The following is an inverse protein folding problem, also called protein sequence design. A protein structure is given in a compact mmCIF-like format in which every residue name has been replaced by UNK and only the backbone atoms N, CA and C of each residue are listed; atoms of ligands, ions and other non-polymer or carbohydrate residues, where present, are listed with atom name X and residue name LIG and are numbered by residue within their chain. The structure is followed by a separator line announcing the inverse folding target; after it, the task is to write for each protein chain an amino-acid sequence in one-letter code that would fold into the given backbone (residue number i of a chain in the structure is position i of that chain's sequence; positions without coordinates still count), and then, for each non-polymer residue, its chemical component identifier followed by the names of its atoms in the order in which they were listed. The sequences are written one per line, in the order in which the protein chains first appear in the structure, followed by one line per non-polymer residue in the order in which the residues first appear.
data_IF_413404020150
#
_entry.id   IF_413404020150
#
_cell.length_a   1.000
_cell.length_b   1.000
_cell.length_c   1.000
_cell.angle_alpha   90.00
_cell.angle_beta   90.00
_cell.angle_gamma   90.00
#
_symmetry.space_group_name_H-M   'P 1'
#
loop_
_entity.id
_entity.type
_entity.pdbx_description
1 polymer ?
#
# COMPACT_ATOMS: atom_id res chain seq x y z
N UNK A 1 22.53 21.84 10.85
CA UNK A 1 21.59 21.51 10.40
C UNK A 1 21.33 19.88 10.69
N UNK A 2 20.68 19.45 11.48
CA UNK A 2 20.59 18.15 12.59
C UNK A 2 19.48 17.42 11.50
N UNK A 3 20.38 16.44 10.36
CA UNK A 3 19.72 15.91 9.65
C UNK A 3 19.02 14.70 10.32
N UNK A 4 17.63 15.18 10.85
CA UNK A 4 16.49 13.75 11.31
C UNK A 4 16.87 12.96 10.13
N UNK A 5 17.65 12.00 10.99
CA UNK A 5 17.52 10.36 9.84
C UNK A 5 16.16 9.60 10.71
N UNK A 6 15.80 9.34 10.33
CA UNK A 6 14.34 8.20 10.29
C UNK A 6 15.01 6.81 10.99
N UNK A 7 14.38 6.82 12.11
CA UNK A 7 15.18 5.80 13.43
C UNK A 7 14.96 4.37 12.53
N UNK A 8 15.96 3.17 12.82
CA UNK A 8 16.26 1.89 11.94
C UNK A 8 15.17 1.05 12.10
N UNK A 9 14.71 1.28 13.18
CA UNK A 9 13.56 0.23 13.64
C UNK A 9 12.74 0.82 13.08
N UNK A 10 11.63 1.64 13.45
CA UNK A 10 10.79 2.58 12.59
C UNK A 10 10.75 1.95 10.91
N UNK A 11 11.96 2.39 10.43
CA UNK A 11 12.58 2.10 8.78
C UNK A 11 11.60 0.54 8.58
N UNK A 12 12.39 -0.43 9.94
CA UNK A 12 12.21 -1.66 9.44
C UNK A 12 10.94 -2.05 9.34
N UNK A 13 10.07 -1.07 10.30
CA UNK A 13 8.70 -1.45 10.35
C UNK A 13 7.63 -0.99 9.65
N UNK A 14 8.17 -0.02 8.45
CA UNK A 14 7.32 0.59 7.27
C UNK A 14 7.78 0.14 6.44
N UNK A 15 8.84 -0.62 5.93
CA UNK A 15 9.71 -1.69 5.16
C UNK A 15 8.67 -3.04 4.86
N UNK A 16 8.18 -3.86 6.19
CA UNK A 16 7.83 -5.07 6.52
C UNK A 16 6.09 -4.70 6.53
N UNK A 17 5.25 -3.65 6.61
CA UNK A 17 3.85 -2.97 6.39
C UNK A 17 3.20 -4.28 5.30
N UNK A 18 2.83 -5.16 5.71
CA UNK A 18 1.92 -5.46 4.62
C UNK A 18 1.76 -4.21 3.37
N UNK A 19 1.33 -4.52 1.93
CA UNK A 19 0.34 -3.87 1.25
C UNK A 19 -0.64 -3.69 1.48
N UNK A 20 -1.81 -4.51 1.67
CA UNK A 20 -3.42 -4.20 2.07
C UNK A 20 -3.15 -3.31 3.05
N UNK A 21 -2.29 -3.25 4.19
CA UNK A 21 -2.35 -2.44 5.58
C UNK A 21 -2.19 -0.51 5.37
N UNK A 22 -0.83 -0.65 4.26
CA UNK A 22 -0.57 0.61 2.89
C UNK A 22 -1.82 1.17 2.90
N UNK A 23 -2.62 0.25 1.91
CA UNK A 23 -3.53 0.37 1.15
C UNK A 23 -4.65 0.95 2.05
N UNK A 24 -5.02 0.23 3.44
CA UNK A 24 -6.00 0.79 3.99
C UNK A 24 -5.41 2.58 4.79
N UNK A 25 -4.47 2.41 5.33
CA UNK A 25 -3.84 3.69 5.82
C UNK A 25 -4.41 4.85 4.62
N UNK A 26 -4.10 4.77 3.35
CA UNK A 26 -3.88 5.41 2.30
C UNK A 26 -5.31 5.84 2.49
N UNK A 27 -6.80 5.52 2.41
CA UNK A 27 -7.78 5.16 2.17
C UNK A 27 -8.21 5.76 3.70
N UNK A 28 -7.99 5.46 4.40
CA UNK A 28 -8.39 5.98 5.65
C UNK A 28 -7.88 7.49 5.82
N UNK A 29 -7.01 7.84 5.34
CA UNK A 29 -6.22 9.21 5.10
C UNK A 29 -6.80 9.94 3.98
N UNK A 30 -7.93 9.02 3.25
CA UNK A 30 -9.08 9.80 2.43
C UNK A 30 -7.71 10.36 0.60
N UNK A 31 -6.21 9.26 1.25
CA UNK A 31 -5.48 9.69 -0.65
C UNK A 31 -5.78 8.96 -1.49
N UNK A 32 -7.00 7.67 -1.00
CA UNK A 32 -7.01 6.78 -2.00
C UNK A 32 -8.44 5.63 -2.03
N UNK A 33 -8.72 5.21 -3.03
CA UNK A 33 -9.84 4.23 -2.87
C UNK A 33 -9.32 2.78 -3.20
N UNK A 34 -9.66 1.96 -2.98
CA UNK A 34 -9.70 0.73 -4.02
C UNK A 34 -10.56 -0.50 -3.89
N UNK A 35 -10.37 -1.24 -4.55
CA UNK A 35 -11.48 -2.58 -4.25
C UNK A 35 -10.44 -3.99 -4.77
N UNK A 36 -10.94 -5.12 -4.67
CA UNK A 36 -10.02 -6.13 -4.66
C UNK A 36 -11.10 -6.75 -5.99
N UNK A 37 -10.50 -7.24 -7.49
CA UNK A 37 -11.04 -7.89 -8.01
C UNK A 37 -11.69 -9.33 -8.48
N UNK A 38 -13.08 -9.88 -8.03
CA UNK A 38 -13.36 -10.84 -7.32
C UNK A 38 -13.12 -11.69 -8.49
N UNK A 39 -13.20 -11.33 -9.77
CA UNK A 39 -13.19 -12.45 -11.23
C UNK A 39 -11.59 -12.50 -11.57
N UNK A 40 -10.97 -12.23 -10.44
CA UNK A 40 -9.52 -12.45 -10.76
C UNK A 40 -8.80 -14.01 -10.34
N UNK A 41 -8.34 -14.97 -11.58
CA UNK A 41 -7.96 -15.99 -11.07
C UNK A 41 -6.28 -15.91 -10.92
N UNK A 42 -5.70 -15.77 -10.12
CA UNK A 42 -4.39 -16.41 -10.13
C UNK A 42 -3.19 -17.21 -11.00
N UNK A 43 -2.73 -17.13 -11.94
CA UNK A 43 -2.15 -18.31 -12.67
C UNK A 43 -0.56 -19.02 -12.28
N UNK A 44 0.01 -17.77 -11.52
CA UNK A 44 1.31 -18.13 -11.02
C UNK A 44 1.33 -18.23 -9.25
N UNK A 45 1.08 -17.55 -8.39
CA UNK A 45 1.23 -17.09 -7.48
C UNK A 45 -0.40 -17.02 -6.54
N UNK A 46 -0.70 -18.17 -6.48
CA UNK A 46 -2.55 -18.19 -5.55
C UNK A 46 -2.56 -17.34 -4.75
N UNK A 47 -1.74 -16.68 -4.32
CA UNK A 47 -1.81 -15.12 -3.25
C UNK A 47 -1.85 -14.23 -3.85
N UNK A 48 -1.84 -13.68 -5.46
CA UNK A 48 -1.61 -12.80 -6.02
C UNK A 48 -3.02 -12.27 -5.84
N UNK A 49 -3.17 -11.14 -5.66
CA UNK A 49 -5.01 -10.31 -5.46
C UNK A 49 -4.85 -9.80 -6.41
N UNK A 50 -5.65 -9.04 -7.93
CA UNK A 50 -5.69 -7.96 -8.36
C UNK A 50 -6.54 -6.71 -8.06
N UNK A 51 -6.11 -5.59 -7.78
CA UNK A 51 -6.83 -4.33 -7.23
C UNK A 51 -6.87 -3.29 -8.02
N UNK A 52 -7.51 -2.63 -7.86
CA UNK A 52 -7.99 -1.58 -8.64
C UNK A 52 -8.06 -0.21 -7.64
N UNK A 53 -7.17 0.28 -8.06
CA UNK A 53 -6.95 1.77 -7.16
C UNK A 53 -7.50 3.28 -7.90
N UNK A 54 -8.14 4.18 -7.36
CA UNK A 54 -8.37 5.36 -7.65
C UNK A 54 -8.32 6.78 -7.02
N UNK A 55 -7.26 8.05 -7.18
CA UNK A 55 -6.76 8.68 -6.41
C UNK A 55 -8.35 9.59 -6.58
N UNK A 56 -8.81 10.91 -5.59
CA UNK A 56 -9.74 11.74 -5.56
C UNK A 56 -9.56 12.68 -6.83
N UNK A 57 -8.08 12.68 -6.73
CA UNK A 57 -7.63 13.27 -8.05
C UNK A 57 -7.63 12.94 -9.39
N UNK A 58 -8.14 11.79 -9.96
CA UNK A 58 -8.64 11.30 -10.67
C UNK A 58 -8.03 10.48 -11.74
N UNK A 59 -6.63 10.05 -11.04
CA UNK A 59 -5.82 8.60 -11.56
C UNK A 59 -6.32 7.38 -10.91
N UNK A 60 -6.28 6.33 -11.86
CA UNK A 60 -6.42 5.21 -11.78
C UNK A 60 -5.43 4.33 -11.94
N UNK A 61 -4.89 3.30 -11.01
CA UNK A 61 -3.86 1.90 -11.35
C UNK A 61 -4.24 0.75 -11.19
N UNK A 62 -4.26 -0.40 -11.97
CA UNK A 62 -4.44 -1.83 -12.07
C UNK A 62 -3.31 -2.19 -11.57
N UNK A 63 -3.12 -2.93 -9.91
CA UNK A 63 -1.94 -3.59 -9.61
C UNK A 63 -2.43 -4.62 -8.93
N UNK A 64 -1.21 -5.85 -9.83
CA UNK A 64 -1.49 -7.17 -9.24
C UNK A 64 -0.19 -6.81 -7.61
N UNK A 65 -0.91 -8.05 -6.06
CA UNK A 65 -0.56 -7.61 -4.95
C UNK A 65 0.11 -8.89 -4.54
N UNK A 66 1.32 -9.60 -4.38
CA UNK A 66 1.54 -10.61 -3.77
C UNK A 66 2.60 -10.39 -2.66
N UNK A 67 2.06 -10.99 -1.22
CA UNK A 67 2.77 -10.63 -0.36
C UNK A 67 3.18 -9.12 -0.12
N UNK A 68 4.32 -8.54 -0.18
CA UNK A 68 5.31 -7.76 -0.25
C UNK A 68 5.41 -7.03 -1.40
N UNK A 69 5.32 -7.97 -2.38
CA UNK A 69 5.56 -7.29 -4.05
C UNK A 69 3.99 -6.76 -4.95
N UNK A 70 4.80 -5.59 -5.32
CA UNK A 70 3.38 -5.06 -6.13
C UNK A 70 3.91 -5.01 -7.68
N UNK A 71 2.57 -5.01 -8.70
CA UNK A 71 3.12 -4.90 -9.99
C UNK A 71 1.77 -4.29 -10.83
N UNK A 72 1.75 -2.70 -11.28
CA UNK A 72 1.10 -2.00 -11.93
C UNK A 72 1.07 -2.43 -13.03
N UNK A 73 0.07 -3.16 -13.74
CA UNK A 73 0.16 -3.52 -15.03
C UNK A 73 -0.06 -2.93 -16.03
N UNK A 74 -0.79 -1.42 -15.95
CA UNK A 74 -1.14 -0.24 -16.56
C UNK A 74 0.61 0.56 -17.36
N UNK A 75 1.23 0.49 -15.65
CA UNK A 75 2.66 1.36 -16.68
C UNK A 75 3.82 0.09 -16.43
N UNK A 76 3.27 -1.35 -16.47
CA UNK A 76 4.74 -2.09 -16.68
C UNK A 76 5.64 -2.16 -15.80
N UNK A 77 5.64 -1.40 -14.54
CA UNK A 77 6.25 -1.53 -13.57
C UNK A 77 5.99 -1.84 -12.25
N UNK A 78 6.72 -2.66 -11.16
CA UNK A 78 6.66 -2.86 -10.18
C UNK A 78 7.84 -2.85 -8.77
N UNK A 79 7.67 -3.18 -7.22
CA UNK A 79 8.43 -2.59 -6.53
C UNK A 79 8.27 -3.32 -5.41
N UNK A 80 8.81 -3.28 -4.48
CA UNK A 80 9.14 -4.30 -2.84
C UNK A 80 8.60 -2.93 -1.92
N UNK A 81 7.03 -3.52 -1.37
CA UNK A 81 7.24 -2.99 -0.23
C UNK A 81 6.37 -1.41 -0.29
N UNK A 82 5.78 -1.35 1.08
CA UNK A 82 4.93 0.31 0.98
C UNK A 82 5.09 1.17 0.54
N UNK A 83 6.56 1.45 1.11
CA UNK A 83 7.10 2.70 0.37
C UNK A 83 7.40 2.97 -1.14
N UNK A 84 7.87 1.85 -1.76
CA UNK A 84 7.73 1.75 -2.99
C UNK A 84 6.49 1.68 -3.66
N UNK A 85 5.82 1.75 -3.07
CA UNK A 85 3.97 1.77 -3.62
C UNK A 85 3.84 3.09 -3.77
N UNK A 86 3.87 4.05 -2.68
CA UNK A 86 3.47 5.29 -2.48
C UNK A 86 4.26 5.97 -3.17
N UNK A 87 5.97 5.69 -3.16
CA UNK A 87 6.32 6.21 -4.35
C UNK A 87 5.61 6.33 -5.66
N UNK A 88 5.21 5.23 -5.94
CA UNK A 88 4.84 4.83 -7.60
C UNK A 88 3.48 5.46 -7.60
N UNK A 89 2.29 5.38 -6.50
CA UNK A 89 1.16 6.11 -6.41
C UNK A 89 0.84 7.76 -6.74
N UNK A 90 1.51 8.17 -6.07
CA UNK A 90 2.03 9.46 -5.73
C UNK A 90 2.89 10.27 -6.62
N UNK A 91 3.61 9.63 -7.04
CA UNK A 91 5.23 10.27 -7.84
C UNK A 91 5.47 11.45 -6.68
N UNK A 92 5.83 10.70 -5.61
CA UNK A 92 6.78 11.29 -4.12
C UNK A 92 8.06 11.01 -4.03
N UNK A 93 8.93 10.90 -3.73
CA UNK A 93 10.15 10.81 -3.02
C UNK A 93 9.78 10.20 -1.74
N UNK A 94 11.32 9.15 -1.43
CA UNK A 94 11.17 8.16 -0.29
C UNK A 94 10.81 9.10 1.21
N UNK A 95 11.56 10.34 0.95
CA UNK A 95 11.29 10.73 2.60
C UNK A 95 9.61 11.19 2.74
N UNK A 96 8.90 11.74 1.73
CA UNK A 96 7.52 12.10 1.47
C UNK A 96 7.00 10.73 1.85
N UNK A 97 6.76 9.53 1.14
CA UNK A 97 6.67 8.10 1.35
C UNK A 97 6.26 7.77 2.44
N UNK A 98 7.93 7.35 3.09
CA UNK A 98 7.85 7.17 4.78
C UNK A 98 6.77 8.32 5.59
N UNK A 99 7.12 9.65 5.58
CA UNK A 99 5.97 10.56 6.24
C UNK A 99 4.88 10.08 6.28
N UNK A 100 3.88 9.84 4.76
CA UNK A 100 2.39 9.68 4.74
C UNK A 100 2.34 7.68 5.28
N UNK A 101 3.72 6.72 5.71
CA UNK A 101 3.18 5.72 5.97
C UNK A 101 3.51 6.26 7.74
N UNK A 102 4.24 6.71 8.16
CA UNK A 102 4.08 7.12 9.87
C UNK A 102 2.97 8.03 10.15
N UNK A 103 2.32 9.27 9.27
CA UNK A 103 1.68 9.68 10.26
C UNK A 103 0.40 9.12 10.57
N UNK A 104 -0.34 8.20 9.89
CA UNK A 104 -1.29 7.84 9.79
C UNK A 104 -1.19 6.37 11.18
N UNK A 105 -0.28 6.44 11.93
CA UNK A 105 -0.13 5.81 12.74
C UNK A 105 -0.52 5.79 14.56
N UNK A 106 -1.59 6.78 14.61
CA UNK A 106 -2.28 6.86 15.01
C UNK A 106 -3.93 6.92 16.05
N UNK A 107 -4.73 5.70 15.23
CA UNK A 107 -5.75 5.12 15.57
C UNK A 107 -6.20 3.28 15.17
N UNK A 108 -5.24 3.05 14.71
CA UNK A 108 -5.80 1.68 14.23
C UNK A 108 -5.17 0.77 14.96
N UNK A 109 -5.35 0.38 15.84
CA UNK A 109 -5.06 -1.39 16.62
C UNK A 109 -6.88 -2.09 16.62
N UNK A 110 -7.35 -1.45 16.01
CA UNK A 110 -8.79 -1.32 16.05
C UNK A 110 -9.54 -2.37 15.20
N UNK A 111 -8.91 -2.92 14.10
CA UNK A 111 -9.26 -3.05 12.49
C UNK A 111 -9.18 -4.76 12.18
N UNK A 112 -8.09 -5.03 12.51
CA UNK A 112 -7.68 -6.44 12.19
C UNK A 112 -8.30 -7.85 12.09
N UNK A 113 -9.66 -7.79 13.15
CA UNK A 113 -10.13 -8.33 13.96
C UNK A 113 -11.49 -8.49 13.59
N UNK A 114 -11.86 -7.64 11.88
CA UNK A 114 -13.02 -7.76 11.57
C UNK A 114 -13.62 -8.08 10.06
N UNK A 115 -12.02 -8.72 9.44
CA UNK A 115 -12.74 -9.13 7.90
C UNK A 115 -11.88 -10.50 8.24
N UNK A 116 -12.56 -11.24 8.91
CA UNK A 116 -12.42 -12.70 8.30
C UNK A 116 -13.44 -13.98 9.06
N UNK A 117 -14.99 -12.78 8.95
CA UNK A 117 -16.46 -13.49 8.85
C UNK A 117 -17.38 -13.20 7.89
N UNK A 118 -17.02 -13.30 7.06
CA UNK A 118 -18.68 -14.19 6.55
C UNK A 118 -18.38 -14.97 5.12
N UNK A 119 -19.20 -16.14 6.00
CA UNK A 119 -19.96 -17.38 5.22
C UNK A 119 -21.25 -16.63 4.10
#
# INVERSE_FOLDING_TARGET
MIRKSFDNEMLARVRAMPLLLVLDKLRDDGKLFYRRDLDFVPEKDRKTMRLFLSSPSGFAWEVLVTDLKWYDVRAGKGGGGGIDLVMHLFGVDFVAAVKLLLVSTQNSEKSYVKVFRSC
#
